data_IF_942393617992
#
_entry.id   IF_942393617992
#
_cell.length_a   1.000
_cell.length_b   1.000
_cell.length_c   1.000
_cell.angle_alpha   90.00
_cell.angle_beta   90.00
_cell.angle_gamma   90.00
#
_symmetry.space_group_name_H-M   'P 1'
#
loop_
_entity.id
_entity.type
_entity.pdbx_description
1 polymer ?
#
# COMPACT_ATOMS: atom_id res chain seq x y z
N UNK A 1 7.81 -6.54 22.69
CA UNK A 1 7.65 -7.60 21.45
C UNK A 1 9.07 -7.94 20.48
N UNK A 2 9.34 -8.72 20.03
CA UNK A 2 11.14 -8.71 19.56
C UNK A 2 10.68 -9.15 17.64
N UNK A 3 11.03 -8.59 17.22
CA UNK A 3 10.87 -9.27 15.88
C UNK A 3 12.14 -10.23 14.84
N UNK A 4 13.04 -10.70 15.97
CA UNK A 4 14.30 -11.61 15.66
C UNK A 4 14.19 -12.72 15.40
N UNK A 5 13.40 -13.53 15.29
CA UNK A 5 13.34 -14.80 15.53
C UNK A 5 12.89 -14.71 13.81
N UNK A 6 13.98 -15.22 13.45
CA UNK A 6 14.49 -15.60 11.70
C UNK A 6 13.83 -17.07 11.16
N UNK A 7 13.29 -17.93 12.02
CA UNK A 7 13.19 -19.30 11.92
C UNK A 7 11.42 -19.08 11.72
N UNK A 8 10.81 -18.06 12.43
CA UNK A 8 9.46 -17.58 12.15
C UNK A 8 9.42 -16.94 10.63
N UNK A 9 10.08 -15.81 10.84
CA UNK A 9 10.36 -15.18 10.15
C UNK A 9 10.18 -15.40 8.59
N UNK A 10 10.85 -16.69 8.25
CA UNK A 10 11.74 -17.11 7.05
C UNK A 10 11.25 -18.80 6.50
N UNK A 11 10.62 -19.15 7.38
CA UNK A 11 10.03 -20.61 7.50
C UNK A 11 9.13 -21.23 6.06
N UNK A 12 8.74 -20.23 5.33
CA UNK A 12 8.03 -20.18 3.70
C UNK A 12 9.57 -20.15 2.73
N UNK A 13 10.52 -19.87 3.51
CA UNK A 13 11.23 -19.97 2.27
C UNK A 13 12.33 -21.20 2.02
N UNK A 14 13.08 -21.47 0.75
CA UNK A 14 14.17 -22.46 0.89
C UNK A 14 15.41 -21.98 0.83
N UNK A 15 16.62 -22.28 1.09
CA UNK A 15 17.97 -21.92 1.38
C UNK A 15 18.25 -21.45 -0.08
N UNK A 16 17.91 -22.00 -1.18
CA UNK A 16 17.92 -20.96 -2.78
C UNK A 16 16.84 -19.86 -2.29
N UNK A 17 15.70 -19.68 -2.07
CA UNK A 17 15.14 -18.20 -2.06
C UNK A 17 16.13 -17.37 -1.39
N UNK A 18 16.09 -17.81 0.48
CA UNK A 18 16.69 -16.74 0.79
C UNK A 18 17.84 -16.32 0.79
N UNK A 19 18.89 -17.19 -0.29
CA UNK A 19 20.15 -16.89 -0.93
C UNK A 19 20.06 -15.64 -2.55
N UNK A 20 18.60 -16.08 -2.85
CA UNK A 20 18.55 -14.66 -3.80
C UNK A 20 17.95 -13.75 -3.56
N UNK A 21 17.05 -13.77 -2.35
CA UNK A 21 16.42 -12.22 -1.77
C UNK A 21 17.87 -12.14 -1.09
N UNK A 22 18.41 -12.22 -0.22
CA UNK A 22 20.09 -11.67 -0.16
C UNK A 22 20.70 -10.51 -1.43
N UNK A 23 21.04 -11.79 -2.75
CA UNK A 23 21.20 -11.19 -3.63
C UNK A 23 20.90 -9.65 -4.01
N UNK A 24 19.46 -9.77 -4.31
CA UNK A 24 18.41 -8.99 -4.37
C UNK A 24 18.35 -7.56 -3.36
N UNK A 25 18.49 -7.82 -2.27
CA UNK A 25 18.54 -6.73 -1.35
C UNK A 25 20.11 -6.06 -1.43
N UNK A 26 21.17 -6.97 -1.39
CA UNK A 26 22.22 -6.37 -1.68
C UNK A 26 22.50 -5.41 -2.80
N UNK A 27 21.61 -5.64 -4.23
CA UNK A 27 21.81 -4.57 -5.09
C UNK A 27 20.83 -3.79 -4.84
N UNK A 28 19.55 -3.58 -4.49
CA UNK A 28 18.72 -2.34 -4.11
C UNK A 28 19.02 -1.51 -3.11
N UNK A 29 20.07 -2.19 -2.08
CA UNK A 29 20.55 -1.68 -1.23
C UNK A 29 21.40 -0.29 -1.39
N UNK A 30 21.86 -0.49 -2.98
CA UNK A 30 22.65 0.52 -3.21
C UNK A 30 22.35 1.58 -4.43
N UNK A 31 22.22 2.73 -3.69
CA UNK A 31 21.96 3.84 -4.71
C UNK A 31 22.08 3.97 -5.74
N UNK A 32 23.39 3.57 -6.56
CA UNK A 32 24.02 3.69 -7.46
C UNK A 32 23.63 2.94 -8.91
N UNK A 33 23.69 1.47 -7.63
CA UNK A 33 23.30 0.45 -8.88
C UNK A 33 21.76 0.38 -8.96
N UNK A 34 21.06 0.89 -8.26
CA UNK A 34 19.59 1.12 -8.75
C UNK A 34 19.13 2.06 -9.94
N UNK A 35 19.87 3.31 -9.26
CA UNK A 35 20.25 4.33 -10.39
C UNK A 35 20.08 4.10 -11.86
N UNK A 36 21.69 3.08 -12.21
CA UNK A 36 21.67 2.54 -13.02
C UNK A 36 20.66 1.35 -13.74
N UNK A 37 20.12 0.37 -12.92
CA UNK A 37 19.56 -0.58 -13.14
C UNK A 37 18.15 0.09 -13.57
N UNK A 38 17.70 1.14 -12.73
CA UNK A 38 16.37 2.16 -13.50
C UNK A 38 16.53 2.35 -14.72
N UNK A 39 17.58 2.84 -15.37
CA UNK A 39 17.77 3.76 -16.46
C UNK A 39 18.15 2.57 -17.60
N UNK A 40 18.31 1.75 -17.40
CA UNK A 40 18.79 0.26 -18.34
C UNK A 40 17.46 -0.51 -18.60
N UNK A 41 16.53 -0.13 -17.61
CA UNK A 41 15.58 -0.86 -17.40
C UNK A 41 14.12 -0.06 -18.16
N UNK A 42 14.19 1.53 -18.10
CA UNK A 42 13.30 2.36 -18.68
C UNK A 42 13.95 2.29 -20.17
N UNK A 43 15.32 2.58 -20.30
CA UNK A 43 15.82 2.39 -22.00
C UNK A 43 15.09 1.05 -22.76
N UNK A 44 15.04 0.18 -21.98
CA UNK A 44 15.08 -1.19 -22.86
C UNK A 44 13.33 -1.27 -23.12
N UNK A 45 12.54 -0.76 -21.96
CA UNK A 45 11.08 -0.72 -21.77
C UNK A 45 10.39 0.43 -23.15
N UNK A 46 11.59 1.59 -23.80
CA UNK A 46 11.56 2.46 -24.50
C UNK A 46 11.80 1.92 -25.53
N UNK A 47 12.85 0.68 -25.99
CA UNK A 47 13.27 0.23 -27.11
C UNK A 47 12.39 -0.93 -27.52
N UNK A 48 11.71 -1.36 -26.54
CA UNK A 48 10.37 -2.73 -26.81
C UNK A 48 11.31 -3.47 -26.36
N UNK A 49 12.88 -4.01 -25.99
CA UNK A 49 13.40 -4.39 -25.67
C UNK A 49 13.00 -6.32 -24.73
N UNK A 50 13.11 -7.59 -24.99
CA UNK A 50 12.51 -8.97 -23.96
C UNK A 50 13.26 -9.00 -23.32
N UNK A 51 13.16 -7.96 -22.54
CA UNK A 51 13.85 -7.85 -20.85
C UNK A 51 13.14 -8.49 -19.79
N UNK A 52 11.82 -8.58 -20.18
CA UNK A 52 10.48 -9.35 -19.19
C UNK A 52 11.08 -10.61 -18.75
N UNK A 53 11.72 -11.52 -19.31
CA UNK A 53 12.54 -12.62 -18.43
C UNK A 53 12.80 -12.97 -17.79
N UNK A 54 14.36 -11.38 -17.56
CA UNK A 54 14.81 -10.97 -16.53
C UNK A 54 14.39 -10.87 -15.34
N UNK A 55 13.57 -9.85 -15.65
CA UNK A 55 12.79 -9.12 -14.79
C UNK A 55 12.52 -10.07 -13.62
N UNK A 56 11.19 -11.38 -14.56
CA UNK A 56 10.42 -12.22 -14.07
C UNK A 56 11.02 -13.09 -13.28
N UNK A 57 12.53 -13.49 -13.92
CA UNK A 57 13.44 -14.20 -12.36
C UNK A 57 13.67 -13.34 -11.67
N UNK A 58 13.88 -12.32 -12.14
CA UNK A 58 14.82 -11.58 -10.15
C UNK A 58 13.38 -11.06 -9.78
N UNK A 59 13.36 -9.82 -10.11
CA UNK A 59 12.92 -8.63 -8.68
C UNK A 59 11.88 -8.69 -8.81
N UNK A 60 10.86 -9.16 -10.29
CA UNK A 60 9.20 -8.97 -10.08
C UNK A 60 8.59 -10.19 -9.35
N UNK A 61 9.59 -11.32 -9.37
CA UNK A 61 9.30 -12.86 -8.08
C UNK A 61 9.61 -12.41 -7.04
N UNK A 62 10.33 -11.25 -6.70
CA UNK A 62 10.49 -11.17 -5.10
C UNK A 62 9.13 -10.10 -4.88
N UNK A 63 9.13 -9.16 -5.60
CA UNK A 63 8.19 -8.10 -4.98
C UNK A 63 6.63 -8.30 -5.49
N UNK A 64 5.96 -9.05 -6.44
CA UNK A 64 4.78 -9.34 -7.45
C UNK A 64 4.31 -10.93 -7.10
N UNK A 65 3.21 -10.76 -6.60
CA UNK A 65 2.88 -12.40 -6.69
C UNK A 65 2.63 -13.18 -8.08
N UNK A 66 2.25 -12.32 -9.18
CA UNK A 66 2.23 -12.96 -10.76
C UNK A 66 1.77 -12.18 -11.74
N UNK A 67 1.58 -12.56 -12.90
CA UNK A 67 1.68 -11.90 -14.25
C UNK A 67 -0.66 -11.36 -14.15
N UNK A 68 -1.16 -12.46 -13.19
CA UNK A 68 -2.49 -12.57 -13.04
C UNK A 68 -3.15 -13.03 -12.02
N UNK A 69 -4.49 -12.92 -11.68
CA UNK A 69 -5.12 -13.55 -10.51
C UNK A 69 -4.87 -14.69 -9.88
N UNK A 70 -4.99 -15.95 -10.58
CA UNK A 70 -4.44 -17.23 -10.50
C UNK A 70 -2.68 -17.29 -9.43
N UNK A 71 -2.13 -16.78 -10.19
CA UNK A 71 -0.77 -16.51 -9.79
C UNK A 71 -0.79 -15.84 -7.87
N UNK A 72 -1.53 -14.69 -7.98
CA UNK A 72 -1.44 -14.42 -6.97
C UNK A 72 -2.29 -15.25 -5.63
N UNK A 73 -3.47 -15.75 -6.09
CA UNK A 73 -4.16 -16.85 -4.95
C UNK A 73 -3.06 -17.66 -5.07
N UNK A 74 -2.29 -18.40 -5.17
CA UNK A 74 -1.44 -19.31 -4.96
C UNK A 74 -0.05 -18.75 -3.99
N UNK A 75 -0.09 -18.02 -4.28
CA UNK A 75 0.52 -16.68 -2.99
C UNK A 75 -0.16 -16.31 -1.66
N UNK A 76 -1.40 -16.29 -1.97
CA UNK A 76 -1.93 -16.45 -0.58
C UNK A 76 -2.40 -16.99 0.11
N UNK A 77 -2.96 -18.39 -0.47
CA UNK A 77 -2.96 -19.47 0.15
C UNK A 77 -1.59 -19.92 0.61
N UNK A 78 -0.25 -19.63 -0.04
CA UNK A 78 0.87 -19.98 0.95
C UNK A 78 1.29 -19.08 2.10
N UNK A 79 0.69 -17.59 2.38
CA UNK A 79 0.69 -16.56 2.89
C UNK A 79 -0.16 -17.13 4.45
N UNK A 80 -1.41 -17.46 3.98
CA UNK A 80 -2.56 -18.36 4.88
C UNK A 80 -2.28 -19.19 5.62
N UNK A 81 -0.73 -20.44 5.62
CA UNK A 81 -0.48 -21.31 6.01
C UNK A 81 0.38 -20.90 7.55
N UNK A 82 0.39 -19.50 7.07
CA UNK A 82 1.15 -18.82 8.75
C UNK A 82 0.15 -17.61 8.94
N UNK A 83 -1.00 -17.97 8.81
CA UNK A 83 -2.02 -17.12 9.34
C UNK A 83 -1.47 -15.79 8.83
N UNK A 84 -1.20 -15.36 7.60
CA UNK A 84 -0.75 -13.74 7.08
C UNK A 84 -1.68 -13.94 6.12
N UNK A 85 -2.93 -12.64 5.98
CA UNK A 85 -3.55 -12.90 5.26
C UNK A 85 -2.96 -11.58 4.34
N UNK A 86 -4.08 -11.37 3.11
CA UNK A 86 -3.27 -10.39 1.86
C UNK A 86 -4.50 -9.79 1.56
N UNK A 87 -4.27 -9.00 0.83
CA UNK A 87 -4.84 -7.92 -0.28
C UNK A 87 -4.57 -8.29 -1.76
N UNK A 88 -4.76 -8.02 -2.39
CA UNK A 88 -4.45 -8.17 -4.18
C UNK A 88 -4.92 -7.14 -4.54
N UNK A 89 -3.72 -6.31 -5.60
CA UNK A 89 -3.68 -5.01 -6.43
C UNK A 89 -3.34 -5.81 -7.84
N UNK A 90 -4.84 -5.36 -8.69
CA UNK A 90 -3.71 -5.42 -9.73
C UNK A 90 -2.90 -3.83 -10.24
N UNK A 91 -1.56 -4.21 -10.32
CA UNK A 91 -0.57 -2.81 -9.80
C UNK A 91 -0.43 -2.59 -11.76
N UNK A 92 -1.68 -1.78 -12.53
CA UNK A 92 -1.06 -1.37 -13.71
C UNK A 92 -1.12 0.39 -13.63
N UNK A 93 -0.03 0.50 -14.45
CA UNK A 93 -0.37 2.08 -14.55
C UNK A 93 -0.53 2.45 -15.79
N UNK A 94 -0.84 3.80 -16.22
CA UNK A 94 -0.55 4.18 -17.73
C UNK A 94 -1.86 4.36 -18.40
N UNK A 95 -2.65 4.07 -18.00
CA UNK A 95 -4.31 3.96 -18.12
C UNK A 95 -4.54 5.06 -19.01
N UNK A 96 -4.62 5.36 -20.07
CA UNK A 96 -5.16 6.79 -20.98
C UNK A 96 -6.65 6.33 -21.54
N UNK A 97 -7.12 5.43 -21.90
CA UNK A 97 -8.41 5.72 -22.74
C UNK A 97 -9.61 5.19 -21.78
N UNK A 98 -10.84 5.17 -21.85
CA UNK A 98 -12.33 5.06 -21.43
C UNK A 98 -12.60 3.80 -21.26
N UNK A 99 -12.13 2.35 -22.38
CA UNK A 99 -11.48 1.51 -22.76
C UNK A 99 -10.85 0.76 -21.41
N UNK A 100 -9.71 1.62 -20.93
CA UNK A 100 -9.00 0.86 -20.05
C UNK A 100 -9.57 1.09 -18.58
N UNK A 101 -9.99 2.64 -18.45
CA UNK A 101 -11.16 2.92 -17.25
C UNK A 101 -11.99 1.43 -16.55
N UNK A 102 -13.05 1.18 -17.81
CA UNK A 102 -14.29 0.15 -18.20
C UNK A 102 -13.89 -1.17 -17.73
N UNK A 103 -12.20 -1.28 -18.18
CA UNK A 103 -11.66 -2.67 -18.01
C UNK A 103 -11.25 -2.90 -16.64
N UNK A 104 -10.92 -1.40 -15.98
CA UNK A 104 -10.26 -1.90 -14.29
C UNK A 104 -11.28 -1.46 -13.98
N UNK A 105 -12.58 -1.26 -14.13
CA UNK A 105 -13.61 -1.02 -13.36
C UNK A 105 -14.58 -2.84 -12.87
N UNK A 106 -14.32 -3.44 -14.24
CA UNK A 106 -14.32 -4.37 -14.34
C UNK A 106 -13.82 -5.48 -13.24
N UNK A 107 -12.21 -4.99 -13.19
CA UNK A 107 -10.80 -5.67 -12.74
C UNK A 107 -11.36 -5.97 -11.26
N UNK A 108 -11.47 -4.81 -10.82
CA UNK A 108 -11.70 -4.46 -9.43
C UNK A 108 -12.99 -4.88 -9.07
N UNK A 109 -13.85 -4.83 -9.70
CA UNK A 109 -15.09 -5.48 -9.35
C UNK A 109 -14.74 -7.00 -9.29
N UNK A 110 -14.21 -8.23 -10.29
CA UNK A 110 -13.46 -9.45 -9.93
C UNK A 110 -12.78 -9.31 -8.81
N UNK A 111 -11.90 -8.44 -8.85
CA UNK A 111 -11.44 -8.66 -7.39
C UNK A 111 -11.90 -9.02 -5.60
N UNK A 112 -13.14 -7.84 -5.92
CA UNK A 112 -14.21 -8.16 -4.80
C UNK A 112 -15.15 -8.97 -4.44
N UNK A 113 -15.26 -9.65 -5.59
CA UNK A 113 -15.59 -10.81 -5.78
C UNK A 113 -15.13 -12.04 -4.94
N UNK A 114 -13.44 -12.66 -5.90
CA UNK A 114 -12.58 -13.17 -4.90
C UNK A 114 -12.42 -12.72 -3.48
N UNK A 115 -12.38 -11.75 -3.53
CA UNK A 115 -12.40 -11.19 -1.59
C UNK A 115 -13.20 -11.74 -0.80
N UNK A 116 -14.51 -11.36 -1.33
CA UNK A 116 -15.63 -11.80 -0.72
C UNK A 116 -15.96 -13.91 -0.34
N UNK A 117 -15.09 -14.47 -1.16
CA UNK A 117 -15.10 -15.71 -0.89
C UNK A 117 -14.03 -16.31 -0.48
N UNK A 118 -13.41 -16.07 0.07
CA UNK A 118 -11.39 -15.79 0.71
C UNK A 118 -11.58 -15.11 2.02
N UNK A 119 -11.69 -15.52 2.76
CA UNK A 119 -11.34 -15.50 4.29
C UNK A 119 -10.08 -14.43 4.33
N UNK A 120 -8.93 -15.08 3.46
CA UNK A 120 -7.71 -14.86 3.42
C UNK A 120 -6.93 -13.53 2.54
N UNK A 121 -8.92 -12.97 2.12
CA UNK A 121 -8.12 -11.88 1.21
C UNK A 121 -9.76 -10.62 2.19
N UNK A 122 -9.18 -9.86 2.89
CA UNK A 122 -9.97 -9.30 4.14
C UNK A 122 -10.19 -7.67 3.10
N UNK A 123 -9.55 -7.45 2.20
CA UNK A 123 -9.47 -6.10 1.68
C UNK A 123 -9.48 -6.24 0.01
N UNK A 124 -10.34 -5.11 -0.23
CA UNK A 124 -9.58 -4.87 -2.03
C UNK A 124 -9.22 -3.29 -1.89
N UNK A 125 -8.21 -3.18 -3.04
CA UNK A 125 -7.47 -2.07 -3.05
C UNK A 125 -8.01 -1.19 -4.53
N UNK A 126 -8.24 0.48 -4.40
CA UNK A 126 -8.07 0.58 -6.08
C UNK A 126 -7.40 2.10 -5.99
N UNK A 127 -6.61 2.35 -6.90
CA UNK A 127 -6.41 4.11 -7.03
C UNK A 127 -6.88 4.84 -7.84
N UNK A 128 -7.93 6.10 -7.44
CA UNK A 128 -9.22 6.74 -7.75
C UNK A 128 -8.71 7.35 -9.82
N UNK A 129 -7.10 7.31 -9.92
CA UNK A 129 -6.88 7.69 -11.33
C UNK A 129 -6.87 6.74 -12.17
N UNK A 130 -7.44 5.41 -12.04
CA UNK A 130 -7.31 3.66 -12.30
C UNK A 130 -8.72 4.21 -13.62
N UNK A 131 -9.74 5.19 -12.94
CA UNK A 131 -11.01 4.63 -13.43
C UNK A 131 -10.87 5.86 -13.95
N UNK A 132 -10.28 6.99 -14.75
CA UNK A 132 -10.77 8.21 -15.10
C UNK A 132 -9.51 9.04 -15.43
N UNK A 133 -9.37 10.20 -16.46
CA UNK A 133 -8.04 10.78 -16.58
C UNK A 133 -7.77 11.48 -15.68
N UNK A 134 -6.43 11.54 -15.31
CA UNK A 134 -5.57 12.25 -14.04
C UNK A 134 -5.61 13.51 -14.55
N UNK A 135 -6.00 14.22 -15.55
CA UNK A 135 -5.51 15.85 -15.41
C UNK A 135 -7.13 16.88 -15.09
N UNK A 136 -8.17 15.60 -14.90
CA UNK A 136 -9.59 15.89 -14.75
C UNK A 136 -9.37 15.92 -13.18
N UNK A 137 -8.38 15.18 -12.80
CA UNK A 137 -8.66 15.21 -10.66
C UNK A 137 -7.56 16.44 -10.98
N UNK A 138 -6.76 16.81 -11.26
CA UNK A 138 -5.60 17.96 -11.31
C UNK A 138 -6.95 18.98 -11.70
N UNK A 139 -7.51 18.99 -12.70
CA UNK A 139 -8.48 20.81 -12.70
C UNK A 139 -9.20 20.37 -11.51
N UNK A 140 -10.43 19.18 -11.27
CA UNK A 140 -10.55 19.52 -9.87
C UNK A 140 -10.70 19.74 -8.67
N UNK A 141 -9.26 19.14 -8.45
CA UNK A 141 -8.23 19.71 -7.70
C UNK A 141 -8.14 21.21 -7.40
N UNK A 142 -7.95 21.73 -8.64
CA UNK A 142 -7.64 23.17 -8.65
C UNK A 142 -8.32 23.94 -8.51
N UNK A 143 -10.07 23.76 -8.50
CA UNK A 143 -11.22 24.38 -8.56
C UNK A 143 -11.09 25.10 -10.10
N UNK A 144 -10.47 24.80 -11.12
CA UNK A 144 -10.82 24.95 -12.66
C UNK A 144 -11.19 24.24 -13.08
N UNK A 145 -12.40 25.20 -13.99
CA UNK A 145 -13.33 25.01 -14.74
C UNK A 145 -13.45 23.54 -15.79
N UNK A 146 -14.02 22.98 -15.52
CA UNK A 146 -14.18 21.85 -16.90
C UNK A 146 -14.92 22.26 -18.23
N UNK A 147 -14.42 21.97 -19.46
CA UNK A 147 -15.30 22.17 -20.47
C UNK A 147 -16.67 21.23 -20.80
N UNK A 148 -17.94 21.19 -21.40
CA UNK A 148 -18.67 20.37 -21.31
C UNK A 148 -18.48 18.60 -22.12
N UNK A 149 -17.77 18.31 -22.46
CA UNK A 149 -17.05 17.32 -22.48
C UNK A 149 -15.89 16.68 -21.62
N UNK A 150 -15.48 17.59 -20.90
CA UNK A 150 -14.37 16.86 -19.84
C UNK A 150 -15.88 16.67 -18.13
N UNK A 151 -16.20 17.68 -18.39
CA UNK A 151 -17.68 17.40 -17.16
C UNK A 151 -18.54 15.98 -17.33
N UNK A 152 -18.65 15.78 -18.80
CA UNK A 152 -18.74 14.41 -18.76
C UNK A 152 -18.19 13.35 -18.81
N UNK A 153 -17.34 13.23 -19.38
CA UNK A 153 -15.79 12.30 -18.80
C UNK A 153 -15.99 12.31 -17.20
N UNK A 154 -15.75 13.35 -16.43
CA UNK A 154 -15.54 13.13 -14.66
C UNK A 154 -16.49 13.29 -14.43
N UNK A 155 -17.89 12.88 -15.05
CA UNK A 155 -19.47 12.63 -14.23
C UNK A 155 -19.11 10.55 -14.47
N UNK A 156 -18.52 10.11 -15.66
CA UNK A 156 -18.16 8.77 -16.14
C UNK A 156 -17.38 8.00 -14.91
N UNK A 157 -16.34 8.78 -14.36
CA UNK A 157 -15.75 8.64 -13.56
C UNK A 157 -15.82 8.53 -12.15
N UNK A 158 -16.32 9.42 -11.73
CA UNK A 158 -17.01 9.59 -10.47
C UNK A 158 -18.00 8.19 -10.83
N UNK A 159 -18.79 7.66 -11.74
CA UNK A 159 -19.77 7.12 -11.54
C UNK A 159 -19.30 5.36 -11.75
N UNK A 160 -18.05 5.41 -12.08
CA UNK A 160 -17.08 4.21 -11.56
C UNK A 160 -16.42 4.00 -10.20
N UNK A 161 -16.10 5.17 -10.01
CA UNK A 161 -15.56 4.79 -8.62
C UNK A 161 -16.89 4.66 -7.87
N UNK A 162 -17.75 5.44 -7.48
CA UNK A 162 -19.01 5.12 -7.05
C UNK A 162 -19.43 3.78 -6.96
N UNK A 163 -19.40 3.09 -8.03
CA UNK A 163 -19.54 1.79 -8.59
C UNK A 163 -19.23 0.54 -7.91
N UNK A 164 -17.99 0.99 -8.10
CA UNK A 164 -16.48 0.25 -7.01
C UNK A 164 -17.22 -0.10 -5.66
N UNK A 165 -17.39 1.38 -5.10
CA UNK A 165 -17.60 0.95 -3.53
C UNK A 165 -18.79 0.59 -2.78
N UNK A 166 -19.93 1.28 -3.70
CA UNK A 166 -21.38 0.61 -3.68
C UNK A 166 -21.10 -0.53 -3.51
N UNK A 167 -20.53 -1.30 -4.99
CA UNK A 167 -20.31 -2.46 -5.30
C UNK A 167 -19.77 -3.64 -4.17
N UNK A 168 -18.86 -3.05 -3.43
CA UNK A 168 -18.06 -3.28 -2.01
C UNK A 168 -19.24 -3.82 -1.59
N UNK A 169 -19.94 -2.12 -1.23
CA UNK A 169 -20.59 -2.23 0.58
C UNK A 169 -21.91 -3.43 0.14
N UNK A 170 -22.09 -3.73 -0.78
CA UNK A 170 -23.16 -4.62 -1.19
C UNK A 170 -22.50 -6.08 -0.82
N UNK A 171 -21.44 -6.47 -1.34
CA UNK A 171 -20.16 -7.45 -0.96
C UNK A 171 -20.23 -7.49 0.45
N UNK A 172 -19.97 -6.76 1.42
CA UNK A 172 -19.36 -6.27 2.98
C UNK A 172 -17.72 -6.68 2.64
N UNK A 173 -17.13 -6.12 2.15
CA UNK A 173 -16.02 -6.02 1.42
C UNK A 173 -15.16 -4.64 1.94
N UNK A 174 -14.39 -4.69 2.15
CA UNK A 174 -13.55 -3.30 2.95
C UNK A 174 -13.05 -3.17 1.80
N UNK A 175 -12.71 -1.98 1.37
CA UNK A 175 -12.21 -1.06 0.27
C UNK A 175 -11.20 0.02 0.44
N UNK A 176 -10.02 0.26 -0.22
CA UNK A 176 -9.10 0.88 0.33
C UNK A 176 -9.30 1.96 -1.15
N UNK A 177 -9.51 2.91 -1.06
CA UNK A 177 -8.87 4.23 -2.03
C UNK A 177 -7.54 4.89 -1.52
N UNK A 178 -6.61 4.44 -2.06
CA UNK A 178 -5.25 4.67 -2.34
C UNK A 178 -4.83 6.40 -2.68
N UNK A 179 -4.35 6.71 -1.94
CA UNK A 179 -4.18 7.98 -1.47
C UNK A 179 -3.00 8.59 -3.08
N UNK A 180 -2.85 9.36 -3.76
CA UNK A 180 -2.31 9.58 -4.91
C UNK A 180 -1.08 11.23 -4.45
N UNK A 181 -0.84 11.44 -5.70
CA UNK A 181 0.28 12.76 -5.69
C UNK A 181 -0.87 14.07 -5.45
N UNK A 182 -0.43 14.80 -4.87
CA UNK A 182 -0.72 15.70 -3.84
C UNK A 182 -1.57 16.83 -4.37
N UNK A 183 -1.37 16.88 -5.76
CA UNK A 183 -2.09 17.98 -6.64
C UNK A 183 -3.30 17.26 -7.27
N UNK A 184 -3.83 15.73 -7.26
CA UNK A 184 -4.79 15.30 -7.28
C UNK A 184 -5.33 14.57 -5.98
N UNK A 185 -5.48 14.86 -4.76
CA UNK A 185 -5.44 13.90 -3.48
C UNK A 185 -6.43 15.39 -3.33
N UNK A 186 -6.80 16.29 -2.97
CA UNK A 186 -7.81 17.06 -2.27
C UNK A 186 -9.05 16.61 -2.96
N UNK A 187 -9.45 16.42 -4.59
CA UNK A 187 -10.75 15.80 -4.90
C UNK A 187 -10.86 14.31 -4.66
N UNK A 188 -9.83 13.60 -4.49
CA UNK A 188 -10.12 11.99 -3.73
C UNK A 188 -10.59 12.23 -2.33
N UNK A 189 -9.89 12.92 -1.65
CA UNK A 189 -10.54 13.53 -0.12
C UNK A 189 -11.78 13.21 -0.27
N UNK A 190 -12.07 14.19 -1.41
CA UNK A 190 -13.82 15.00 -1.04
C UNK A 190 -14.85 13.44 -1.51
N UNK A 191 -14.21 12.68 -2.15
CA UNK A 191 -14.95 11.61 -3.07
C UNK A 191 -14.88 10.50 -1.81
N UNK A 192 -13.86 10.36 -1.45
CA UNK A 192 -13.52 8.95 -0.31
C UNK A 192 -14.71 9.73 1.25
N UNK A 193 -14.37 11.06 1.95
CA UNK A 193 -15.42 11.26 2.77
C UNK A 193 -16.39 11.52 2.48
N UNK A 194 -17.13 11.64 1.10
CA UNK A 194 -18.26 11.30 0.89
C UNK A 194 -18.39 10.25 0.68
N UNK A 195 -18.30 9.21 0.07
CA UNK A 195 -18.51 7.95 0.13
C UNK A 195 -18.49 7.06 2.02
N UNK A 196 -17.54 7.50 2.43
CA UNK A 196 -17.76 7.13 4.02
C UNK A 196 -18.73 7.03 4.80
N UNK A 197 -19.07 8.60 4.84
CA UNK A 197 -20.53 8.98 5.04
C UNK A 197 -21.78 7.94 4.79
N UNK A 198 -21.62 8.19 3.29
CA UNK A 198 -22.83 7.06 2.73
C UNK A 198 -22.90 5.79 3.23
N UNK A 199 -21.60 4.91 3.55
CA UNK A 199 -21.46 3.49 3.37
C UNK A 199 -20.90 3.00 4.83
N UNK A 200 -19.79 3.94 5.43
CA UNK A 200 -19.97 3.87 6.23
C UNK A 200 -20.65 4.25 7.63
N UNK A 201 -22.07 3.42 7.72
CA UNK A 201 -22.91 4.10 8.82
C UNK A 201 -23.04 3.04 9.99
N UNK A 202 -22.64 1.68 9.92
CA UNK A 202 -23.16 0.32 10.58
C UNK A 202 -21.68 0.13 10.88
N UNK A 203 -20.75 -0.35 9.83
CA UNK A 203 -19.83 -1.34 9.36
C UNK A 203 -18.61 -0.18 8.80
N UNK A 204 -17.46 -0.60 9.16
CA UNK A 204 -16.65 0.27 8.30
C UNK A 204 -16.01 -0.59 6.80
N UNK A 205 -16.27 0.01 5.80
CA UNK A 205 -16.53 -0.69 4.65
C UNK A 205 -15.53 0.05 3.72
N UNK A 206 -15.52 1.61 3.57
CA UNK A 206 -14.70 2.10 2.61
C UNK A 206 -13.78 2.99 3.35
N UNK A 207 -12.13 2.77 3.16
CA UNK A 207 -11.53 3.22 4.11
C UNK A 207 -10.63 4.41 2.88
N UNK A 208 -9.66 5.72 3.28
CA UNK A 208 -9.02 6.15 2.89
C UNK A 208 -7.66 6.07 3.25
N UNK A 209 -6.97 6.77 2.54
CA UNK A 209 -5.33 6.83 2.71
C UNK A 209 -5.12 7.83 3.24
N UNK A 210 -4.03 7.49 4.25
CA UNK A 210 -3.68 9.23 4.77
C UNK A 210 -1.79 8.92 4.39
N UNK A 211 -1.37 10.01 3.73
CA UNK A 211 0.15 9.72 3.36
C UNK A 211 0.76 11.07 4.08
N UNK A 212 1.22 10.54 5.33
CA UNK A 212 1.48 11.17 6.49
C UNK A 212 2.87 12.26 6.61
N UNK A 213 3.68 12.04 5.07
CA UNK A 213 4.61 12.92 4.91
C UNK A 213 4.37 14.07 4.31
N UNK A 214 3.31 14.29 4.14
CA UNK A 214 1.92 15.44 3.53
C UNK A 214 2.08 16.57 5.41
N UNK A 215 2.37 17.71 5.03
CA UNK A 215 2.34 18.35 6.30
C UNK A 215 0.97 19.19 6.39
N UNK A 216 -0.13 18.67 5.61
CA UNK A 216 -1.94 18.91 5.67
C UNK A 216 -2.42 18.11 6.56
N UNK A 217 -1.85 16.36 6.48
CA UNK A 217 -2.24 15.18 6.85
C UNK A 217 -3.32 15.25 8.06
N UNK A 218 -2.67 16.03 9.31
CA UNK A 218 -2.58 15.54 10.68
C UNK A 218 -4.09 16.79 10.55
N UNK A 219 -4.24 18.14 10.00
CA UNK A 219 -5.46 18.92 9.70
C UNK A 219 -6.67 18.41 9.30
N UNK A 220 -6.45 17.39 8.11
CA UNK A 220 -7.37 16.82 7.61
C UNK A 220 -7.60 15.41 8.10
N UNK A 221 -7.01 14.84 9.04
CA UNK A 221 -7.41 14.03 10.13
C UNK A 221 -8.27 14.50 10.92
N UNK A 222 -8.10 15.70 11.92
CA UNK A 222 -8.95 16.24 12.71
C UNK A 222 -10.54 16.41 12.44
N UNK A 223 -10.45 16.78 11.08
CA UNK A 223 -11.37 17.33 10.27
C UNK A 223 -12.47 16.67 9.83
N UNK A 224 -11.59 14.82 9.39
CA UNK A 224 -12.75 13.77 9.07
C UNK A 224 -13.01 13.00 10.84
N UNK A 225 -12.03 13.13 11.85
CA UNK A 225 -12.70 12.70 13.19
C UNK A 225 -13.95 13.67 13.07
N UNK A 226 -13.75 14.94 13.16
CA UNK A 226 -14.64 15.59 13.79
C UNK A 226 -16.01 15.90 12.80
N UNK A 227 -16.13 15.59 11.95
CA UNK A 227 -16.98 15.35 10.85
C UNK A 227 -17.78 13.75 10.71
N UNK A 228 -17.18 12.93 11.43
CA UNK A 228 -17.65 11.35 11.26
C UNK A 228 -18.63 11.66 13.10
N UNK A 229 -17.78 12.81 13.74
CA UNK A 229 -18.38 12.75 15.39
C UNK A 229 -20.32 13.06 14.48
N UNK A 230 -20.38 14.55 14.13
CA UNK A 230 -20.84 15.14 13.57
C UNK A 230 -22.11 14.71 13.30
N UNK A 231 -21.86 14.18 11.74
CA UNK A 231 -22.60 13.17 10.91
C UNK A 231 -23.13 11.64 11.19
N UNK A 232 -22.09 11.13 12.03
CA UNK A 232 -22.50 10.10 12.58
C UNK A 232 -22.33 8.72 12.00
N UNK A 233 -21.03 8.57 11.73
CA UNK A 233 -20.19 7.50 10.50
C UNK A 233 -19.38 7.03 11.19
N UNK A 234 -18.39 5.83 10.91
CA UNK A 234 -17.15 5.41 11.10
C UNK A 234 -16.17 5.96 9.97
N UNK A 235 -14.83 5.71 10.76
CA UNK A 235 -14.06 5.78 9.86
C UNK A 235 -12.90 4.50 9.15
N UNK A 236 -12.27 4.95 8.24
CA UNK A 236 -11.89 3.54 7.82
C UNK A 236 -10.24 4.48 7.36
N UNK A 237 -9.19 3.89 8.29
CA UNK A 237 -7.82 4.73 7.49
C UNK A 237 -6.78 3.92 7.46
N UNK A 238 -6.21 3.87 6.19
CA UNK A 238 -4.90 3.24 5.75
C UNK A 238 -4.20 4.47 6.07
N UNK A 239 -3.35 4.05 6.72
CA UNK A 239 -2.22 5.04 7.75
C UNK A 239 -0.80 4.39 6.78
N UNK A 240 -0.17 5.26 6.08
CA UNK A 240 1.01 5.36 5.30
C UNK A 240 2.17 6.37 5.54
N UNK A 241 3.20 6.26 5.27
CA UNK A 241 4.15 7.50 5.26
C UNK A 241 4.12 8.16 4.10
N UNK A 242 3.86 7.92 2.97
CA UNK A 242 3.78 8.09 1.65
C UNK A 242 4.72 7.56 0.63
N UNK A 243 4.38 8.00 -1.00
CA UNK A 243 5.10 7.09 -1.94
C UNK A 243 5.59 7.95 -2.76
N UNK A 244 5.50 9.44 -3.16
CA UNK A 244 5.51 10.11 -4.28
C UNK A 244 6.44 11.13 -4.08
N UNK A 245 7.16 10.85 -3.05
CA UNK A 245 8.29 12.03 -2.83
C UNK A 245 8.99 12.81 -2.95
N UNK A 246 9.87 12.09 -4.61
CA UNK A 246 10.36 12.58 -5.61
C UNK A 246 9.85 12.91 -6.89
N UNK A 247 8.39 12.72 -7.21
CA UNK A 247 7.48 13.26 -7.69
C UNK A 247 6.80 14.45 -6.89
N UNK A 248 6.82 14.96 -5.85
CA UNK A 248 6.05 15.81 -5.19
C UNK A 248 7.51 16.83 -4.98
N UNK A 249 8.48 16.62 -4.75
CA UNK A 249 9.27 17.32 -4.67
C UNK A 249 9.92 18.04 -6.33
N UNK A 250 9.94 17.23 -7.29
CA UNK A 250 10.01 17.55 -8.48
C UNK A 250 9.49 18.74 -9.11
N UNK A 251 7.84 18.58 -8.86
CA UNK A 251 6.71 19.30 -9.44
C UNK A 251 7.23 20.72 -8.52
N UNK A 252 7.23 20.70 -7.37
CA UNK A 252 7.08 21.45 -6.54
C UNK A 252 8.33 22.91 -6.57
N UNK A 253 9.48 21.95 -7.26
CA UNK A 253 10.51 22.78 -7.61
C UNK A 253 10.44 23.49 -9.19
N UNK A 254 9.85 22.24 -9.96
CA UNK A 254 9.11 23.18 -11.44
C UNK A 254 8.58 24.75 -11.28
N UNK A 255 7.48 24.41 -10.21
CA UNK A 255 6.50 25.56 -10.25
C UNK A 255 6.91 26.69 -9.47
N UNK A 256 8.35 26.47 -8.20
CA UNK A 256 8.68 27.53 -7.97
C UNK A 256 7.27 27.90 -6.39
N UNK A 257 7.15 26.25 -6.08
CA UNK A 257 6.02 26.51 -4.46
C UNK A 257 7.14 25.56 -3.81
N UNK A 258 6.60 25.80 -2.35
CA UNK A 258 6.89 25.01 -1.31
C UNK A 258 6.56 23.17 -1.39
N UNK A 259 7.61 22.78 -1.33
CA UNK A 259 7.68 21.13 -1.35
C UNK A 259 6.30 20.90 0.00
N UNK A 260 5.01 19.95 -0.75
CA UNK A 260 4.11 19.94 0.31
C UNK A 260 4.63 18.67 1.40
N UNK A 261 5.66 18.18 1.15
CA UNK A 261 5.89 16.99 2.14
C UNK A 261 7.17 17.44 3.01
N UNK A 262 7.68 16.93 4.30
CA UNK A 262 8.49 17.21 5.37
C UNK A 262 9.86 16.69 4.35
N UNK A 263 10.30 17.81 4.82
CA UNK A 263 11.86 17.56 4.54
C UNK A 263 12.83 16.45 4.67
N UNK A 264 12.37 16.05 6.18
CA UNK A 264 12.90 14.99 6.39
C UNK A 264 12.31 13.57 6.73
N UNK A 265 12.67 12.34 6.96
CA UNK A 265 12.39 11.20 7.85
C UNK A 265 11.71 11.37 9.37
N UNK A 266 12.32 12.05 10.11
CA UNK A 266 11.71 12.48 11.52
C UNK A 266 10.30 13.37 11.69
N UNK A 267 10.33 14.72 11.04
CA UNK A 267 9.28 14.62 10.91
C UNK A 267 7.74 13.91 10.28
N UNK A 268 8.58 13.10 9.62
CA UNK A 268 7.44 12.25 8.73
C UNK A 268 7.54 11.21 9.54
N UNK A 269 7.43 10.65 10.44
CA UNK A 269 7.83 10.11 11.68
C UNK A 269 7.09 10.32 12.96
N UNK A 270 7.21 11.53 13.21
CA UNK A 270 6.90 12.18 13.98
C UNK A 270 4.98 12.38 13.85
N UNK A 271 5.05 13.14 12.27
CA UNK A 271 3.71 13.09 11.85
C UNK A 271 2.34 12.00 11.85
N UNK A 272 3.57 10.82 11.62
CA UNK A 272 2.51 9.48 11.16
C UNK A 272 2.06 8.45 13.11
N UNK A 273 3.11 9.46 14.19
CA UNK A 273 2.96 8.38 14.78
C UNK A 273 1.92 9.76 15.95
N UNK A 274 1.85 10.60 15.64
CA UNK A 274 0.55 11.88 16.24
C UNK A 274 -0.86 11.30 15.28
N UNK A 275 -0.64 11.06 14.14
CA UNK A 275 -2.01 10.33 13.30
C UNK A 275 -2.39 9.17 13.99
N UNK A 276 -1.20 8.25 14.55
CA UNK A 276 -1.47 6.73 15.42
C UNK A 276 -1.98 7.26 16.50
N UNK A 277 -1.59 8.14 17.57
CA UNK A 277 -2.28 8.29 18.42
C UNK A 277 -3.85 9.18 18.41
N UNK A 278 -4.03 10.03 17.50
CA UNK A 278 -4.68 10.72 17.63
C UNK A 278 -5.93 9.35 16.88
N UNK A 279 -5.76 8.44 16.00
CA UNK A 279 -6.85 7.66 15.49
C UNK A 279 -6.87 6.15 16.67
N UNK A 280 -5.83 6.01 17.56
CA UNK A 280 -6.47 5.42 18.80
C UNK A 280 -7.33 5.56 19.90
N UNK A 281 -6.68 7.21 20.06
CA UNK A 281 -8.16 7.38 20.68
C UNK A 281 -9.46 7.65 20.72
N UNK A 282 -9.50 7.58 18.94
CA UNK A 282 -11.04 7.47 18.73
C UNK A 282 -10.81 5.92 17.87
N UNK A 283 -10.54 4.61 18.52
CA UNK A 283 -10.44 3.54 17.90
C UNK A 283 -12.03 3.00 17.85
N UNK A 284 -12.86 3.32 18.80
CA UNK A 284 -14.72 3.51 18.58
C UNK A 284 -15.09 3.52 17.48
N UNK A 285 -14.75 4.46 16.85
CA UNK A 285 -15.22 5.37 15.73
C UNK A 285 -14.17 4.91 14.44
N UNK A 286 -12.90 4.41 14.69
CA UNK A 286 -12.13 4.24 13.42
C UNK A 286 -11.50 2.89 13.39
N UNK A 287 -11.54 2.26 12.17
CA UNK A 287 -10.78 0.73 11.98
C UNK A 287 -9.44 2.02 11.13
N UNK A 288 -8.16 1.08 11.67
CA UNK A 288 -7.10 1.27 11.39
C UNK A 288 -6.39 0.14 11.09
N UNK A 289 -5.71 0.46 9.49
CA UNK A 289 -4.93 0.04 8.49
C UNK A 289 -3.68 0.48 8.67
N UNK A 290 -2.30 -0.27 9.26
CA UNK A 290 -1.39 0.46 9.79
C UNK A 290 0.19 0.04 8.25
N UNK A 291 -0.22 0.35 7.19
CA UNK A 291 0.95 0.37 6.18
C UNK A 291 2.41 0.71 6.34
N UNK A 292 2.97 -0.46 7.74
CA UNK A 292 4.61 0.63 7.53
C UNK A 292 5.57 -0.65 7.94
N UNK A 293 6.84 -0.19 7.38
CA UNK A 293 8.11 -1.79 8.08
C UNK A 293 8.88 -1.18 9.23
N UNK A 294 8.26 0.20 9.89
CA UNK A 294 8.98 0.64 11.17
C UNK A 294 8.51 0.23 12.28
N UNK A 295 9.42 -0.76 12.90
CA UNK A 295 9.24 -1.42 13.98
C UNK A 295 8.76 -0.56 15.19
N UNK A 296 9.33 0.25 15.48
CA UNK A 296 9.02 1.53 16.39
C UNK A 296 7.59 1.79 16.15
N UNK A 297 7.07 2.26 15.16
CA UNK A 297 5.35 2.49 15.10
C UNK A 297 4.58 1.41 15.59
N UNK A 298 5.21 0.38 15.18
CA UNK A 298 4.00 -1.01 15.05
C UNK A 298 4.58 -1.15 17.44
N UNK A 299 5.49 -1.34 17.30
CA UNK A 299 5.60 -1.27 18.92
C UNK A 299 4.84 -0.16 19.79
N UNK A 300 4.56 1.08 19.46
CA UNK A 300 4.17 1.83 19.53
C UNK A 300 2.42 1.49 19.65
N UNK A 301 1.93 0.52 18.87
CA UNK A 301 0.61 0.59 18.75
C UNK A 301 0.52 -0.80 19.96
N UNK A 302 1.14 -1.57 19.68
CA UNK A 302 1.16 -2.99 20.71
C UNK A 302 1.31 -2.95 21.65
N UNK A 303 1.94 -1.67 22.33
CA UNK A 303 2.08 -1.23 23.74
C UNK A 303 0.71 -0.36 24.34
N UNK A 304 0.12 0.33 23.44
CA UNK A 304 -1.17 0.94 23.38
C UNK A 304 -2.47 -0.31 23.74
N UNK A 305 -2.04 -1.28 22.65
CA UNK A 305 -2.85 -2.23 22.97
C UNK A 305 -3.22 -2.97 24.08
N UNK A 306 -1.42 -3.33 24.75
CA UNK A 306 -1.95 -3.75 25.82
C UNK A 306 -2.34 -2.96 27.25
N UNK A 307 -1.80 -1.42 26.82
CA UNK A 307 -2.04 -0.96 28.38
C UNK A 307 -3.82 -1.30 28.11
N UNK A 308 -4.38 -1.00 27.01
CA UNK A 308 -5.92 -0.93 26.95
C UNK A 308 -6.54 -2.35 27.20
N UNK A 309 -6.29 -3.20 27.30
CA UNK A 309 -6.79 -4.67 27.72
C UNK A 309 -7.15 -5.24 25.92
N UNK A 310 -6.71 -4.54 24.95
CA UNK A 310 -7.04 -4.88 23.64
C UNK A 310 -6.48 -6.36 23.44
N UNK A 311 -7.24 -7.21 22.63
CA UNK A 311 -7.20 -8.32 22.52
C UNK A 311 -6.11 -8.34 20.89
N UNK A 312 -5.21 -9.65 21.01
CA UNK A 312 -3.90 -9.34 19.40
C UNK A 312 -4.64 -9.14 18.22
N UNK A 313 -6.23 -10.02 18.55
CA UNK A 313 -6.91 -10.59 17.42
C UNK A 313 -7.85 -9.21 17.18
N UNK A 314 -7.92 -8.37 18.09
CA UNK A 314 -8.95 -6.85 17.85
C UNK A 314 -8.89 -6.65 16.20
N UNK A 315 -10.34 -6.82 15.44
CA UNK A 315 -10.67 -6.72 14.39
C UNK A 315 -10.44 -5.25 13.79
N UNK A 316 -10.40 -3.80 14.32
CA UNK A 316 -10.26 -2.96 13.82
C UNK A 316 -8.80 -2.12 13.88
N UNK A 317 -7.82 -3.11 14.17
CA UNK A 317 -6.28 -3.08 13.84
C UNK A 317 -5.58 -3.84 13.08
N UNK A 318 -5.39 -3.18 11.97
CA UNK A 318 -4.74 -4.32 10.74
C UNK A 318 -3.27 -3.51 10.56
N UNK A 319 -2.44 -4.68 10.77
CA UNK A 319 -0.64 -4.36 10.29
C UNK A 319 -0.61 -4.74 8.83
N UNK A 320 -0.22 -3.82 8.66
CA UNK A 320 0.56 -4.40 6.44
C UNK A 320 1.76 -4.00 6.46
N UNK A 321 2.52 -5.15 5.83
CA UNK A 321 3.84 -4.91 4.99
C UNK A 321 3.61 -5.27 3.78
N UNK A 322 4.86 -4.82 2.89
CA UNK A 322 5.07 -5.29 1.22
C UNK A 322 5.30 -6.81 1.07
N UNK A 323 4.44 -7.26 -0.06
CA UNK A 323 4.77 -8.80 0.11
C UNK A 323 6.61 -8.73 -0.66
N UNK A 324 7.26 -9.41 -0.36
CA UNK A 324 8.58 -10.15 -0.34
C UNK A 324 9.55 -9.09 0.24
N UNK A 325 8.80 -8.15 1.52
CA UNK A 325 9.66 -7.31 2.61
C UNK A 325 9.24 -7.49 3.61
N UNK A 326 9.76 -7.09 4.95
CA UNK A 326 9.65 -7.02 5.85
C UNK A 326 9.11 -8.20 6.77
N UNK A 327 9.24 -9.72 5.79
CA UNK A 327 8.99 -10.59 6.88
C UNK A 327 9.07 -11.18 8.10
N UNK A 328 10.06 -10.68 8.65
CA UNK A 328 10.39 -11.04 9.99
C UNK A 328 9.07 -10.15 11.00
N UNK A 329 8.67 -8.98 10.54
CA UNK A 329 7.54 -7.92 11.33
C UNK A 329 6.50 -9.13 10.87
N UNK A 330 5.83 -9.37 9.63
CA UNK A 330 4.56 -9.93 9.46
C UNK A 330 4.19 -11.12 10.13
N UNK A 331 5.62 -12.17 10.12
CA UNK A 331 5.21 -13.71 10.48
C UNK A 331 5.13 -13.57 11.98
N UNK A 332 6.40 -12.42 12.59
CA UNK A 332 6.35 -12.88 14.01
C UNK A 332 5.12 -12.08 14.50
N UNK A 333 4.37 -10.69 14.32
CA UNK A 333 3.35 -10.52 14.71
C UNK A 333 2.17 -11.82 14.73
N UNK A 334 1.86 -12.07 13.01
CA UNK A 334 0.94 -13.28 12.88
C UNK A 334 0.86 -14.44 13.92
N UNK A 335 2.07 -14.63 14.22
CA UNK A 335 2.35 -15.95 14.76
C UNK A 335 2.04 -15.64 16.12
N UNK A 336 1.92 -14.37 16.61
CA UNK A 336 1.48 -14.11 18.00
C UNK A 336 -0.18 -13.90 18.04
N UNK A 337 -0.88 -13.86 16.73
CA UNK A 337 -2.47 -13.58 16.83
C UNK A 337 -2.43 -12.29 16.10
N UNK A 338 -1.95 -11.37 16.17
CA UNK A 338 -1.99 -9.80 15.54
C UNK A 338 -2.72 -10.16 14.04
N UNK A 339 -3.91 -9.10 13.70
CA UNK A 339 -4.30 -9.12 12.85
C UNK A 339 -3.15 -8.68 11.60
N UNK A 340 -2.84 -9.34 11.05
CA UNK A 340 -1.73 -9.05 9.73
C UNK A 340 -2.16 -9.39 7.88
N UNK A 341 -1.70 -8.62 7.32
CA UNK A 341 -1.93 -8.19 6.12
C UNK A 341 -0.62 -8.34 5.10
N UNK A 342 -0.52 -8.85 4.18
CA UNK A 342 0.63 -8.60 3.04
C UNK A 342 0.03 -7.94 1.71
N UNK A 343 0.94 -6.63 1.20
CA UNK A 343 0.04 -5.87 0.14
C UNK A 343 0.61 -6.78 -1.05
N UNK A 344 -0.63 -7.56 -1.74
CA UNK A 344 0.09 -7.80 -2.82
C UNK A 344 -0.26 -7.92 -4.36
N UNK A 345 0.77 -7.40 -5.02
CA UNK A 345 0.69 -6.67 -6.21
C UNK A 345 1.24 -7.46 -7.24
N UNK A 346 -0.08 -7.67 -8.49
CA UNK A 346 -0.22 -8.60 -9.53
C UNK A 346 -0.75 -7.85 -10.88
N UNK A 347 -0.23 -8.38 -12.01
CA UNK A 347 -0.02 -7.96 -13.58
C UNK A 347 1.32 -7.87 -14.30
N UNK A 348 0.72 -7.73 -15.62
CA UNK A 348 1.78 -7.86 -16.80
C UNK A 348 3.13 -6.92 -16.60
N UNK A 349 4.18 -7.77 -16.44
CA UNK A 349 5.60 -6.90 -16.29
C UNK A 349 5.60 -5.63 -16.34
N UNK A 350 5.66 -5.39 -17.90
CA UNK A 350 5.98 -3.99 -18.45
C UNK A 350 4.81 -2.88 -17.74
N UNK A 351 3.67 -3.37 -17.16
CA UNK A 351 2.63 -2.43 -16.35
C UNK A 351 3.24 -1.98 -14.66
N UNK A 352 3.73 -3.20 -14.50
CA UNK A 352 4.06 -3.32 -12.94
C UNK A 352 5.72 -2.73 -12.57
N UNK A 353 6.15 -2.48 -13.72
CA UNK A 353 7.44 -1.96 -13.97
C UNK A 353 7.61 -0.61 -12.70
N UNK A 354 6.91 0.02 -12.97
CA UNK A 354 6.71 1.55 -12.33
C UNK A 354 6.96 1.72 -11.01
N UNK A 355 5.77 0.31 -10.65
CA UNK A 355 5.78 0.16 -9.19
C UNK A 355 6.84 -0.64 -8.68
N UNK A 356 7.78 -1.00 -9.34
CA UNK A 356 9.38 -2.09 -8.83
C UNK A 356 10.12 -0.74 -8.80
N UNK A 357 10.20 -0.06 -9.63
CA UNK A 357 11.27 1.04 -9.98
C UNK A 357 10.67 2.07 -8.13
N UNK A 358 9.62 2.23 -8.14
CA UNK A 358 9.49 2.96 -6.68
C UNK A 358 10.12 2.31 -5.83
N UNK A 359 9.93 1.19 -5.76
CA UNK A 359 10.46 0.09 -4.23
C UNK A 359 11.60 0.05 -4.27
N UNK A 360 12.48 -0.28 -5.32
CA UNK A 360 13.76 -0.24 -5.31
C UNK A 360 14.28 1.34 -5.08
N UNK A 361 13.57 2.37 -5.15
CA UNK A 361 13.92 4.00 -4.74
C UNK A 361 13.94 4.17 -3.42
N UNK A 362 12.93 4.15 -2.94
CA UNK A 362 12.12 4.30 -1.71
C UNK A 362 13.50 3.20 -0.47
N UNK A 363 13.63 2.23 -0.89
CA UNK A 363 14.72 1.78 -0.62
C UNK A 363 16.33 2.00 -0.44
N UNK A 364 16.26 2.84 -1.03
CA UNK A 364 17.68 4.00 -1.05
C UNK A 364 17.13 4.86 -0.60
N UNK A 365 16.60 5.57 -0.31
CA UNK A 365 16.17 6.30 0.83
C UNK A 365 15.82 6.61 2.39
N UNK A 366 15.45 5.29 2.30
CA UNK A 366 15.05 4.61 3.80
C UNK A 366 16.43 3.88 3.92
N UNK A 367 17.15 4.06 4.51
CA UNK A 367 18.65 3.35 4.81
C UNK A 367 18.59 2.89 6.05
N UNK A 368 18.39 2.82 6.65
CA UNK A 368 17.64 1.94 8.21
C UNK A 368 17.03 0.40 8.17
N UNK A 369 16.09 -0.23 6.90
CA UNK A 369 15.50 -1.26 7.10
C UNK A 369 15.92 -2.59 6.10
N UNK A 370 16.45 -2.29 4.89
CA UNK A 370 17.26 -3.22 4.23
C UNK A 370 18.39 -3.65 4.83
N UNK A 371 19.15 -3.19 5.53
CA UNK A 371 20.81 -3.49 6.10
C UNK A 371 20.23 -4.44 7.37
N UNK A 372 19.17 -4.10 8.13
CA UNK A 372 18.82 -4.81 9.06
C UNK A 372 17.99 -6.74 8.27
N UNK A 373 16.92 -6.30 7.47
CA UNK A 373 16.97 -7.48 6.73
C UNK A 373 17.53 -8.56 6.42
N UNK A 374 19.00 -8.02 5.99
CA UNK A 374 19.96 -8.21 5.10
C UNK A 374 20.45 -8.98 6.49
N UNK A 375 20.68 -8.89 7.39
CA UNK A 375 21.46 -9.22 8.63
C UNK A 375 20.85 -10.86 9.29
N UNK A 376 19.19 -10.28 9.39
CA UNK A 376 18.45 -11.28 9.61
C UNK A 376 18.25 -12.73 8.95
N UNK A 377 18.67 -12.39 7.12
CA UNK A 377 18.20 -13.45 6.55
C UNK A 377 19.68 -14.11 6.47
N UNK A 378 20.85 -13.17 6.85
CA UNK A 378 21.82 -13.84 7.29
C UNK A 378 22.60 -14.89 8.45
N UNK A 379 21.46 -14.82 8.86
CA UNK A 379 21.50 -15.12 10.46
C UNK A 379 20.61 -16.46 10.50
N UNK A 380 19.82 -16.26 9.66
CA UNK A 380 18.65 -17.72 9.28
C UNK A 380 19.58 -18.63 8.24
N UNK A 381 20.00 -18.15 7.59
CA UNK A 381 21.01 -19.01 6.62
C UNK A 381 21.92 -19.68 7.65
N UNK A 382 22.80 -19.21 8.35
CA UNK A 382 24.00 -19.37 9.36
C UNK A 382 23.17 -20.91 10.45
N UNK A 383 21.80 -20.21 11.16
CA UNK A 383 21.23 -21.19 11.54
C UNK A 383 20.99 -22.37 10.88
N UNK A 384 20.41 -22.29 9.85
CA UNK A 384 19.93 -23.39 8.65
C UNK A 384 21.26 -24.27 8.96
N UNK A 385 22.39 -23.76 8.16
CA UNK A 385 23.54 -24.28 8.13
C UNK A 385 23.72 -25.16 9.14
N UNK A 386 24.06 -25.06 10.60
CA UNK A 386 24.36 -25.54 11.83
C UNK A 386 23.46 -26.48 12.54
N UNK A 387 21.60 -26.77 12.08
CA UNK A 387 20.67 -27.54 12.18
C UNK A 387 21.07 -28.34 11.27
N UNK A 388 21.77 -28.57 9.84
CA UNK A 388 21.92 -29.53 9.17
C UNK A 388 22.90 -30.84 9.46
N UNK A 389 23.83 -30.28 10.40
CA UNK A 389 25.24 -31.39 11.18
C UNK A 389 24.44 -31.89 12.22
#
# INVERSE_FOLDING_TARGET
>A
MNFQNTEIAYKLKSNKQLLKTLFIFSIISSRTLVSVFTKIISLSLKLNLPISGILNKTVFKQFCAGIDEKDSIQVVKKLKKLNVKSYMHYASEGNKSENDFDNNLKIIKDTINITNKDAALPFTVFKASSLGKFNLFEKKSSGSNLSQLEEQLWNKTINRIKSCCKYAASQNVKIFIDAEESWIQPIIDEIAESLMEKFNKEKTIIYTTLQMYRKDRLKYLNKLIQNSIKKKYNLGFKLVRGAYMEKENERAYKSGLPSPIFENKNLTDLSFNNALDKILLNIERCDLFVGTHCEKSIIKILKWMKVNKISNGYKKIWFSQLFGMADHISFNLASRGYQVVKYVPYGPIKKVVPYLIRRAEENTSINSQLPKEINLIKREIKRRKFNAI
#
